data_IF_533126803785
#
_entry.id   IF_533126803785
#
_cell.length_a   1.000
_cell.length_b   1.000
_cell.length_c   1.000
_cell.angle_alpha   90.00
_cell.angle_beta   90.00
_cell.angle_gamma   90.00
#
_symmetry.space_group_name_H-M   'P 1'
#
loop_
_entity.id
_entity.type
_entity.pdbx_description
1 polymer ?
#
# COMPACT_ATOMS: atom_id res chain seq x y z
N UNK A 1 -8.18 19.49 -19.22
CA UNK A 1 -8.22 20.98 -20.28
C UNK A 1 -9.34 21.99 -19.63
N UNK A 2 -10.51 21.53 -19.00
CA UNK A 2 -11.05 22.55 -18.08
C UNK A 2 -10.16 23.19 -16.90
N UNK A 3 -9.25 22.38 -16.57
CA UNK A 3 -9.07 22.66 -15.05
C UNK A 3 -7.52 23.14 -15.47
N UNK A 4 -6.83 22.85 -16.84
CA UNK A 4 -5.21 23.31 -17.04
C UNK A 4 -4.98 24.57 -17.80
N UNK A 5 -6.35 24.59 -18.68
CA UNK A 5 -6.58 25.69 -19.53
C UNK A 5 -5.27 25.44 -20.61
N UNK A 6 -4.71 24.43 -20.67
CA UNK A 6 -3.69 24.56 -21.58
C UNK A 6 -3.26 22.87 -21.85
N UNK A 7 -2.84 22.25 -23.29
CA UNK A 7 -2.61 20.80 -23.83
C UNK A 7 -1.60 20.40 -23.00
N UNK A 8 -0.47 21.32 -22.85
CA UNK A 8 0.61 20.92 -22.27
C UNK A 8 0.12 20.64 -20.57
N UNK A 9 -0.36 20.80 -19.84
CA UNK A 9 -0.80 21.17 -18.78
C UNK A 9 -1.79 19.93 -18.76
N UNK A 10 -2.83 19.78 -19.44
CA UNK A 10 -3.30 18.38 -19.80
C UNK A 10 -2.50 16.94 -19.81
N UNK A 11 -1.23 17.36 -20.54
CA UNK A 11 -0.95 15.82 -20.82
C UNK A 11 0.12 15.42 -19.87
N UNK A 12 0.99 16.71 -18.97
CA UNK A 12 0.96 16.20 -17.80
C UNK A 12 0.36 15.18 -16.69
N UNK A 13 -0.83 16.39 -16.17
CA UNK A 13 -1.85 15.39 -15.41
C UNK A 13 -2.05 13.88 -15.81
N UNK A 14 -2.48 13.63 -17.48
CA UNK A 14 -3.04 12.45 -18.25
C UNK A 14 -1.95 11.30 -17.94
N UNK A 15 -0.59 11.83 -18.42
CA UNK A 15 0.40 10.67 -18.32
C UNK A 15 0.88 10.89 -19.70
N UNK A 16 0.08 11.63 -20.91
CA UNK A 16 0.26 11.23 -21.58
C UNK A 16 0.94 12.69 -22.81
N UNK A 17 1.40 11.77 -23.91
CA UNK A 17 2.13 13.00 -24.83
C UNK A 17 1.00 14.06 -25.40
N UNK A 18 2.14 16.13 -25.41
CA UNK A 18 0.93 16.29 -25.55
C UNK A 18 0.63 16.52 -27.41
N UNK A 19 1.42 15.59 -27.99
CA UNK A 19 0.84 14.93 -29.66
C UNK A 19 -0.56 14.27 -29.29
N UNK A 20 -0.45 13.39 -28.49
CA UNK A 20 -1.52 12.25 -28.06
C UNK A 20 -2.81 13.08 -27.40
N UNK A 21 -2.84 14.43 -26.89
CA UNK A 21 -4.10 14.86 -26.59
C UNK A 21 -4.74 15.64 -27.70
N UNK A 22 -3.56 16.50 -28.54
CA UNK A 22 -4.40 17.06 -29.74
C UNK A 22 -4.58 16.24 -31.07
N UNK A 23 -4.69 14.95 -30.74
CA UNK A 23 -4.68 13.58 -31.88
C UNK A 23 -6.23 13.66 -30.89
N UNK A 24 -6.40 13.00 -29.80
CA UNK A 24 -7.73 12.38 -28.99
C UNK A 24 -8.73 13.82 -29.68
N UNK A 25 -8.22 14.95 -29.02
CA UNK A 25 -9.20 15.55 -29.34
C UNK A 25 -9.79 16.42 -30.64
N UNK A 26 -8.40 16.04 -31.47
CA UNK A 26 -9.11 16.39 -33.13
C UNK A 26 -10.19 15.00 -33.24
N UNK A 27 -10.00 13.57 -32.80
CA UNK A 27 -10.68 12.58 -33.10
C UNK A 27 -12.17 13.06 -32.45
N UNK A 28 -12.27 13.77 -31.33
CA UNK A 28 -13.66 13.65 -30.96
C UNK A 28 -14.34 15.50 -31.84
N UNK A 29 -13.52 16.43 -31.80
CA UNK A 29 -14.10 17.60 -32.49
C UNK A 29 -14.94 17.10 -34.00
N UNK A 30 -14.16 16.04 -34.63
CA UNK A 30 -14.43 15.27 -35.91
C UNK A 30 -15.80 14.64 -35.32
N UNK A 31 -15.82 13.58 -34.47
CA UNK A 31 -16.96 12.39 -33.99
C UNK A 31 -18.25 13.82 -33.76
N UNK A 32 -18.46 15.05 -32.87
CA UNK A 32 -19.23 15.56 -32.89
C UNK A 32 -19.50 16.64 -33.79
N UNK A 33 -18.40 17.10 -34.79
CA UNK A 33 -19.07 17.67 -35.71
C UNK A 33 -18.93 19.05 -35.38
N UNK A 34 -18.40 19.68 -34.40
CA UNK A 34 -18.09 21.10 -33.87
C UNK A 34 -16.56 20.92 -33.23
N UNK A 35 -15.83 22.25 -33.06
CA UNK A 35 -14.62 22.50 -32.51
C UNK A 35 -14.90 22.84 -30.87
N UNK A 36 -14.55 22.08 -30.52
CA UNK A 36 -15.05 22.04 -29.16
C UNK A 36 -13.61 23.09 -27.84
N UNK A 37 -13.10 23.61 -28.72
CA UNK A 37 -12.06 24.57 -28.22
C UNK A 37 -11.93 25.93 -29.23
N UNK A 38 -11.49 27.04 -28.36
CA UNK A 38 -10.44 28.25 -29.19
C UNK A 38 -9.82 28.89 -28.51
N UNK A 39 -8.97 28.73 -29.34
CA UNK A 39 -7.45 29.44 -29.07
C UNK A 39 -7.48 31.04 -29.02
N UNK A 40 -7.34 31.56 -27.62
CA UNK A 40 -6.61 32.66 -27.65
C UNK A 40 -5.75 33.25 -27.19
N UNK A 41 -4.73 33.63 -28.05
CA UNK A 41 -3.39 34.05 -27.98
C UNK A 41 -2.66 32.44 -27.49
N UNK A 42 -1.63 32.45 -26.69
CA UNK A 42 -1.32 31.18 -25.28
C UNK A 42 -2.77 30.31 -25.04
N UNK A 43 -3.49 30.69 -24.42
CA UNK A 43 -4.25 30.00 -23.90
C UNK A 43 -5.52 29.35 -24.54
N UNK A 44 -5.91 28.22 -23.84
CA UNK A 44 -7.36 27.58 -24.48
C UNK A 44 -8.47 28.04 -23.24
N UNK A 45 -9.67 27.81 -24.20
CA UNK A 45 -10.73 28.08 -23.79
C UNK A 45 -11.64 27.01 -24.72
N UNK A 46 -12.21 26.19 -23.45
CA UNK A 46 -13.64 25.62 -23.61
C UNK A 46 -14.34 25.86 -24.14
N UNK A 47 -15.43 26.40 -25.24
CA UNK A 47 -16.62 26.56 -25.16
C UNK A 47 -18.11 26.71 -24.05
N UNK A 48 -18.49 27.73 -23.96
CA UNK A 48 -19.62 27.26 -22.61
C UNK A 48 -20.21 26.18 -23.15
N UNK A 49 -21.30 26.16 -23.89
CA UNK A 49 -21.39 25.33 -24.25
C UNK A 49 -21.24 23.57 -24.05
N UNK A 50 -19.88 23.77 -24.03
CA UNK A 50 -19.10 22.40 -24.20
C UNK A 50 -18.84 22.08 -22.82
N UNK A 51 -18.27 22.88 -22.23
CA UNK A 51 -18.39 23.23 -20.54
C UNK A 51 -19.67 22.58 -19.40
N UNK A 52 -20.92 23.51 -20.63
CA UNK A 52 -22.08 23.05 -19.93
C UNK A 52 -22.25 21.33 -19.41
N UNK A 53 -22.19 20.99 -21.02
CA UNK A 53 -22.42 19.81 -21.53
C UNK A 53 -21.37 18.74 -20.68
N UNK A 54 -20.26 19.36 -20.22
CA UNK A 54 -19.49 18.38 -19.50
C UNK A 54 -19.51 18.38 -17.90
N UNK A 55 -20.21 19.47 -17.82
CA UNK A 55 -21.06 20.04 -15.64
C UNK A 55 -21.73 18.45 -15.90
N UNK A 56 -22.54 18.65 -16.57
CA UNK A 56 -23.94 18.03 -16.75
C UNK A 56 -23.55 15.79 -16.81
N UNK A 57 -22.64 15.52 -17.82
CA UNK A 57 -21.81 14.64 -17.72
C UNK A 57 -21.50 13.88 -16.24
N UNK A 58 -20.66 15.08 -16.10
CA UNK A 58 -19.95 14.55 -14.43
C UNK A 58 -21.18 14.38 -13.29
N UNK A 59 -22.27 15.60 -13.44
CA UNK A 59 -23.39 15.22 -13.12
C UNK A 59 -24.15 14.03 -12.40
N UNK A 60 -24.33 13.65 -13.88
CA UNK A 60 -25.06 12.35 -14.26
C UNK A 60 -23.98 11.15 -14.30
N UNK A 61 -23.22 11.41 -13.84
CA UNK A 61 -21.73 10.18 -13.50
C UNK A 61 -22.00 9.88 -12.29
N UNK A 62 -21.99 11.15 -11.31
CA UNK A 62 -22.69 11.43 -9.67
C UNK A 62 -23.42 10.47 -9.55
N UNK A 63 -24.73 11.08 -10.30
CA UNK A 63 -25.76 10.27 -10.26
C UNK A 63 -26.08 9.06 -10.67
N UNK A 64 -25.51 8.61 -11.34
CA UNK A 64 -25.01 6.87 -11.92
C UNK A 64 -24.60 6.44 -10.38
N UNK A 65 -23.15 6.99 -10.34
CA UNK A 65 -22.98 6.11 -9.28
C UNK A 65 -23.66 5.93 -8.05
N UNK A 66 -24.33 7.19 -7.47
CA UNK A 66 -25.36 6.94 -6.22
C UNK A 66 -26.13 5.70 -6.69
N UNK A 67 -26.67 6.00 -7.47
CA UNK A 67 -27.92 4.94 -7.85
C UNK A 67 -27.43 3.22 -8.04
N UNK A 68 -26.03 3.21 -8.35
CA UNK A 68 -25.60 2.00 -8.50
C UNK A 68 -25.21 1.51 -6.76
N UNK A 69 -24.84 2.77 -6.48
CA UNK A 69 -24.08 2.16 -4.81
C UNK A 69 -25.77 1.89 -3.80
N UNK A 70 -26.73 2.87 -4.18
CA UNK A 70 -28.11 2.10 -3.68
C UNK A 70 -28.37 0.69 -4.40
N UNK A 71 -27.98 0.56 -5.44
CA UNK A 71 -28.94 -0.75 -5.60
C UNK A 71 -28.08 -2.76 -5.70
N UNK A 72 -26.32 -2.05 -5.22
CA UNK A 72 -25.65 -2.99 -4.86
C UNK A 72 -25.11 -3.17 -3.58
N UNK A 73 -25.82 -4.33 -2.51
CA UNK A 73 -25.44 -4.60 -1.41
C UNK A 73 -24.26 -5.61 -1.34
N UNK A 74 -23.77 -5.17 -2.70
CA UNK A 74 -22.21 -6.40 -3.17
C UNK A 74 -21.16 -5.68 -2.37
N UNK A 75 -20.92 -6.57 -1.08
CA UNK A 75 -19.45 -6.49 -0.20
C UNK A 75 -18.57 -5.91 -1.42
N UNK A 76 -18.23 -4.50 -0.45
CA UNK A 76 -16.85 -3.87 -1.28
C UNK A 76 -15.56 -4.91 -1.28
N UNK A 77 -14.67 -5.19 -2.16
CA UNK A 77 -13.26 -6.29 -1.88
C UNK A 77 -12.45 -5.51 -1.66
N UNK A 78 -11.97 -5.70 -0.39
CA UNK A 78 -10.24 -4.73 -0.31
C UNK A 78 -9.03 -5.84 -0.04
N UNK A 79 -7.87 -5.85 -1.24
CA UNK A 79 -7.17 -6.37 -0.96
C UNK A 79 -5.98 -6.20 0.23
N UNK A 80 -5.43 -7.41 0.66
CA UNK A 80 -4.58 -6.41 1.63
C UNK A 80 -3.69 -7.38 1.64
N UNK A 81 -2.57 -6.89 1.53
CA UNK A 81 -0.51 -7.49 1.60
C UNK A 81 -0.89 -8.34 3.15
N UNK A 82 -0.13 -9.53 2.83
CA UNK A 82 -0.04 -10.35 4.01
C UNK A 82 0.92 -10.10 5.25
N UNK A 83 1.76 -8.81 5.05
CA UNK A 83 2.24 -8.16 6.23
C UNK A 83 1.17 -7.38 6.46
N UNK A 84 0.07 -6.98 6.31
CA UNK A 84 -0.28 -6.06 6.76
C UNK A 84 -1.74 -6.98 7.17
N UNK A 85 -1.84 -7.96 7.16
CA UNK A 85 -2.90 -9.16 7.44
C UNK A 85 -2.82 -8.70 9.05
N UNK A 86 -2.29 -8.92 10.09
CA UNK A 86 -2.36 -8.43 11.36
C UNK A 86 -2.88 -7.05 11.83
N UNK A 87 -2.38 -6.29 11.18
CA UNK A 87 -3.20 -5.41 11.37
C UNK A 87 -4.85 -5.38 11.54
N UNK A 88 -5.04 -5.77 10.73
CA UNK A 88 -6.76 -6.55 10.32
C UNK A 88 -7.39 -6.82 11.60
N UNK A 89 -6.34 -7.81 12.35
CA UNK A 89 -7.17 -9.06 12.84
C UNK A 89 -7.20 -8.28 14.07
N UNK A 90 -6.50 -7.52 14.23
CA UNK A 90 -6.02 -6.02 15.63
C UNK A 90 -7.28 -5.53 15.64
N UNK A 91 -7.96 -5.36 14.62
CA UNK A 91 -8.61 -4.17 14.25
C UNK A 91 -10.41 -4.95 13.68
N UNK A 92 -10.23 -6.12 13.77
CA UNK A 92 -11.12 -6.96 13.26
C UNK A 92 -12.84 -6.40 13.95
N UNK A 93 -12.98 -5.95 14.79
CA UNK A 93 -13.84 -5.68 15.80
C UNK A 93 -14.33 -4.30 15.75
N UNK A 94 -13.47 -3.08 15.07
CA UNK A 94 -13.67 -1.95 14.69
C UNK A 94 -14.29 -1.96 13.59
N UNK A 95 -13.52 -2.92 12.23
CA UNK A 95 -14.21 -2.92 11.12
C UNK A 95 -15.64 -3.44 11.18
N UNK A 96 -15.73 -3.89 12.13
CA UNK A 96 -17.67 -4.88 12.31
C UNK A 96 -18.44 -3.66 12.38
N UNK A 97 -17.87 -2.78 12.93
CA UNK A 97 -18.90 -1.52 13.42
C UNK A 97 -18.93 -0.31 11.93
N UNK A 98 -18.11 -0.69 11.02
CA UNK A 98 -18.65 0.20 10.19
C UNK A 98 -19.65 -0.38 9.65
N UNK A 99 -20.73 0.66 9.01
CA UNK A 99 -21.85 0.30 8.25
C UNK A 99 -21.44 -0.35 7.40
N UNK A 100 -20.28 -0.23 6.26
CA UNK A 100 -19.87 -0.70 5.44
C UNK A 100 -19.15 -2.50 4.84
N UNK A 101 -20.41 -2.76 4.04
CA UNK A 101 -20.08 -4.47 4.05
C UNK A 101 -18.72 -4.73 3.10
N UNK A 102 -17.67 -5.06 3.79
CA UNK A 102 -16.29 -5.12 3.17
C UNK A 102 -15.72 -6.78 3.23
N UNK A 103 -15.48 -7.22 2.12
CA UNK A 103 -14.76 -8.84 1.87
C UNK A 103 -13.18 -8.22 2.24
N UNK A 104 -12.58 -9.00 2.71
CA UNK A 104 -11.16 -8.86 2.72
C UNK A 104 -10.30 -9.86 1.90
N UNK A 105 -9.60 -9.44 0.82
CA UNK A 105 -8.55 -10.22 0.42
C UNK A 105 -7.40 -10.87 0.80
N UNK A 106 -6.68 -11.74 1.64
CA UNK A 106 -5.45 -11.53 1.59
C UNK A 106 -4.83 -12.17 1.02
N UNK A 107 -3.60 -11.72 0.36
CA UNK A 107 -2.74 -12.14 -0.60
C UNK A 107 -1.65 -11.71 -0.98
N UNK A 108 -0.42 -12.60 -1.30
CA UNK A 108 1.11 -11.70 -1.82
C UNK A 108 0.52 -10.74 -2.48
N UNK A 109 1.75 -9.70 -2.78
CA UNK A 109 1.33 -8.84 -3.89
C UNK A 109 1.56 -8.92 -5.03
N UNK A 110 2.06 -10.09 -5.81
CA UNK A 110 1.73 -10.24 -7.27
C UNK A 110 0.12 -10.77 -7.20
N UNK A 111 -0.22 -11.52 -6.73
CA UNK A 111 -1.68 -12.04 -6.58
C UNK A 111 -2.82 -10.63 -6.40
N UNK A 112 -2.19 -9.84 -5.41
CA UNK A 112 -3.53 -8.64 -5.55
C UNK A 112 -3.38 -7.50 -6.44
N UNK A 113 -2.61 -7.24 -7.05
CA UNK A 113 -2.01 -6.75 -8.26
C UNK A 113 -2.81 -7.09 -9.66
N UNK A 114 -2.78 -8.70 -9.67
CA UNK A 114 -3.33 -9.52 -10.53
C UNK A 114 -4.91 -9.05 -10.54
N UNK A 115 -5.39 -9.33 -9.57
CA UNK A 115 -6.81 -9.39 -9.05
C UNK A 115 -7.34 -7.53 -9.19
N UNK A 116 -6.80 -7.19 -8.45
CA UNK A 116 -6.78 -5.80 -8.99
C UNK A 116 -6.81 -5.34 -10.47
N UNK A 117 -6.44 -5.72 -11.47
CA UNK A 117 -6.36 -5.79 -12.59
C UNK A 117 -7.43 -5.92 -13.57
N UNK A 118 -7.75 -7.32 -12.94
CA UNK A 118 -8.83 -8.14 -13.53
C UNK A 118 -10.30 -7.26 -12.83
N UNK A 119 -10.42 -6.65 -11.88
CA UNK A 119 -11.61 -5.50 -11.60
C UNK A 119 -12.06 -6.70 -10.75
N UNK A 120 -11.27 -7.56 -9.91
CA UNK A 120 -11.96 -8.49 -8.99
C UNK A 120 -11.81 -8.22 -7.70
N UNK A 121 -11.22 -6.84 -7.39
CA UNK A 121 -10.53 -5.99 -6.70
C UNK A 121 -11.24 -4.57 -6.60
N UNK A 122 -11.93 -3.94 -5.89
CA UNK A 122 -12.12 -2.48 -5.77
C UNK A 122 -11.15 -1.62 -5.18
N UNK A 123 -10.43 -2.49 -4.06
CA UNK A 123 -9.32 -1.32 -3.68
C UNK A 123 -7.98 -2.39 -2.88
N UNK A 124 -7.10 -1.98 -3.49
CA UNK A 124 -5.41 -3.16 -2.41
C UNK A 124 -5.08 -2.04 -1.94
N UNK A 125 -4.37 -2.43 -0.54
CA UNK A 125 -3.29 -2.24 0.38
C UNK A 125 -2.45 -2.70 0.37
N UNK A 126 -1.54 -2.08 -0.38
CA UNK A 126 0.35 -2.68 -0.40
C UNK A 126 1.19 -1.96 -0.24
N UNK A 127 2.97 -3.04 0.17
CA UNK A 127 4.02 -2.13 -0.16
C UNK A 127 4.06 -1.72 -1.34
N UNK A 128 4.85 -0.05 -1.27
CA UNK A 128 5.36 0.10 -3.01
C UNK A 128 6.79 0.27 -3.02
N UNK A 129 7.25 -0.39 -4.37
CA UNK A 129 8.39 -0.18 -4.82
C UNK A 129 9.32 0.88 -4.07
N UNK A 130 10.92 1.05 -4.06
CA UNK A 130 11.20 2.25 -4.26
C UNK A 130 11.21 3.51 -4.74
N UNK A 131 11.24 2.84 -6.14
CA UNK A 131 11.00 4.02 -7.88
C UNK A 131 9.37 3.95 -7.81
N UNK A 132 8.52 3.21 -6.66
CA UNK A 132 7.05 3.43 -7.75
C UNK A 132 6.33 5.32 -7.24
N UNK A 133 5.80 5.20 -8.44
CA UNK A 133 5.48 6.68 -7.91
C UNK A 133 4.02 6.27 -7.00
N UNK A 134 4.32 7.07 -5.81
CA UNK A 134 2.76 6.98 -4.76
C UNK A 134 1.28 7.33 -5.04
N UNK A 135 0.77 6.45 -4.87
CA UNK A 135 -0.62 6.95 -5.04
C UNK A 135 -0.75 8.10 -4.04
N UNK A 136 -2.27 9.21 -4.11
CA UNK A 136 -3.07 9.84 -2.98
C UNK A 136 -2.79 9.51 -1.70
N UNK A 137 -3.16 8.07 -1.39
CA UNK A 137 -3.19 7.85 0.16
C UNK A 137 -1.38 6.40 0.05
N UNK A 138 -1.03 7.40 0.89
CA UNK A 138 -0.05 7.06 1.02
C UNK A 138 0.70 6.72 2.26
N UNK A 139 1.25 5.78 2.75
CA UNK A 139 2.05 5.94 4.67
C UNK A 139 3.34 5.30 5.09
N UNK A 140 3.94 5.67 5.64
CA UNK A 140 5.88 5.33 5.94
C UNK A 140 5.36 4.40 6.84
N UNK A 141 6.17 3.16 6.96
CA UNK A 141 6.87 2.50 7.87
C UNK A 141 8.20 1.99 8.23
N UNK A 142 8.43 1.43 9.25
CA UNK A 142 9.62 1.08 9.12
C UNK A 142 9.89 -0.51 9.39
N UNK A 143 10.95 -0.96 9.13
CA UNK A 143 11.75 -2.38 8.96
C UNK A 143 12.82 -2.27 9.97
N UNK A 144 12.76 -3.04 10.90
CA UNK A 144 13.94 -3.63 11.52
C UNK A 144 14.68 -5.06 11.43
N UNK A 145 15.73 -5.44 11.68
CA UNK A 145 16.52 -6.26 11.39
C UNK A 145 16.38 -7.09 12.89
N UNK A 146 15.53 -8.17 12.67
CA UNK A 146 15.29 -9.12 14.11
C UNK A 146 15.98 -10.52 13.93
N UNK A 147 16.41 -10.91 14.98
CA UNK A 147 16.71 -12.64 15.07
C UNK A 147 17.61 -12.58 16.34
N UNK A 148 18.30 -13.47 16.03
CA UNK A 148 19.05 -14.28 17.33
C UNK A 148 20.10 -13.56 17.24
N UNK A 149 20.61 -13.15 18.55
CA UNK A 149 21.80 -12.51 19.20
C UNK A 149 23.45 -13.17 18.78
N UNK A 150 23.30 -14.37 19.01
CA UNK A 150 24.02 -15.28 18.30
C UNK A 150 24.50 -15.33 16.76
N UNK A 151 23.74 -15.03 15.84
CA UNK A 151 23.96 -14.32 14.23
C UNK A 151 24.78 -13.70 13.97
N UNK A 152 24.95 -12.55 14.88
CA UNK A 152 26.21 -11.61 15.03
C UNK A 152 27.78 -12.51 14.85
N UNK A 153 27.89 -13.19 15.21
CA UNK A 153 29.27 -14.08 15.25
C UNK A 153 29.30 -14.45 13.40
N UNK A 154 28.38 -14.46 12.87
CA UNK A 154 28.75 -14.63 11.48
C UNK A 154 29.36 -13.29 10.60
N UNK A 155 29.18 -12.22 11.68
CA UNK A 155 29.58 -11.41 10.67
C UNK A 155 31.13 -10.95 11.69
N UNK A 156 31.40 -11.41 12.60
CA UNK A 156 32.86 -11.34 12.61
C UNK A 156 33.88 -12.16 11.97
N UNK A 157 33.32 -13.35 11.64
CA UNK A 157 34.43 -14.15 11.04
C UNK A 157 33.91 -14.00 9.34
N UNK A 158 35.47 -14.51 8.40
CA UNK A 158 35.57 -14.46 7.56
C UNK A 158 34.84 -15.67 7.06
N UNK A 159 33.39 -15.47 7.29
CA UNK A 159 32.29 -16.62 7.14
C UNK A 159 31.62 -16.23 5.70
N UNK A 160 30.55 -16.93 5.68
CA UNK A 160 29.50 -17.10 4.40
C UNK A 160 28.65 -16.01 4.48
N UNK A 161 28.61 -14.99 5.35
CA UNK A 161 28.02 -13.84 5.30
C UNK A 161 26.87 -14.26 6.32
N UNK A 162 26.47 -13.36 6.53
CA UNK A 162 24.90 -13.12 7.63
C UNK A 162 23.50 -13.74 7.34
N UNK A 163 23.22 -14.97 7.35
CA UNK A 163 22.33 -15.64 7.62
C UNK A 163 21.02 -14.99 7.18
N UNK A 164 20.26 -14.52 5.92
CA UNK A 164 18.87 -13.66 6.25
C UNK A 164 17.92 -14.40 5.14
N UNK A 165 16.68 -14.49 5.77
CA UNK A 165 15.59 -14.87 4.96
C UNK A 165 15.13 -13.30 4.85
N UNK A 166 14.95 -13.30 3.74
CA UNK A 166 13.81 -12.04 2.78
C UNK A 166 12.49 -12.67 2.11
N UNK A 167 11.51 -11.52 1.60
CA UNK A 167 11.16 -11.67 0.87
C UNK A 167 11.60 -11.64 -0.50
N UNK A 168 10.97 -12.19 -1.69
CA UNK A 168 11.54 -12.39 -3.33
C UNK A 168 11.52 -10.77 -3.59
N UNK A 169 13.01 -10.95 -4.08
CA UNK A 169 13.32 -10.15 -5.25
C UNK A 169 12.56 -9.52 -5.75
N UNK A 170 11.72 -9.78 -6.21
CA UNK A 170 10.46 -9.17 -7.04
C UNK A 170 9.32 -8.48 -6.03
N UNK A 171 9.85 -8.68 -5.04
CA UNK A 171 8.30 -7.89 -3.68
C UNK A 171 8.94 -6.54 -3.31
N UNK A 172 7.99 -5.95 -2.95
CA UNK A 172 8.62 -4.74 -2.39
C UNK A 172 9.66 -4.54 -1.32
N UNK A 173 9.13 -5.44 -0.20
CA UNK A 173 9.49 -5.81 0.91
C UNK A 173 11.16 -6.03 0.38
N UNK A 174 11.11 -7.29 -0.43
CA UNK A 174 12.76 -8.05 -1.08
C UNK A 174 13.37 -7.09 -1.75
N UNK A 175 13.02 -6.23 -2.43
CA UNK A 175 13.54 -4.82 -2.78
C UNK A 175 14.07 -3.95 -1.87
N UNK A 176 13.30 -3.58 -1.20
CA UNK A 176 13.88 -2.06 -0.36
C UNK A 176 15.09 -2.73 0.75
N UNK A 177 14.84 -4.63 0.78
CA UNK A 177 15.66 -4.97 2.16
C UNK A 177 17.16 -5.32 1.56
N UNK A 178 16.98 -5.84 0.12
CA UNK A 178 18.13 -5.94 -0.41
C UNK A 178 19.27 -4.80 -0.96
N UNK A 179 18.77 -3.79 -1.31
CA UNK A 179 18.84 -2.23 -1.28
C UNK A 179 19.45 -2.10 0.00
N UNK A 180 18.97 -2.10 1.24
CA UNK A 180 19.59 -1.45 2.20
C UNK A 180 20.80 -2.25 2.59
N UNK A 181 20.91 -3.70 2.40
CA UNK A 181 22.06 -4.20 2.96
C UNK A 181 23.02 -3.93 1.94
N UNK A 182 22.84 -3.71 0.76
CA UNK A 182 23.54 -3.57 -0.59
C UNK A 182 24.45 -2.64 -0.18
N UNK A 183 23.55 -0.91 0.46
CA UNK A 183 24.01 0.41 1.09
C UNK A 183 24.86 0.40 2.35
N UNK A 184 24.71 -0.67 3.26
CA UNK A 184 25.07 -1.05 4.14
C UNK A 184 26.73 -2.04 3.70
N UNK A 185 26.52 -2.01 2.91
CA UNK A 185 27.98 -3.20 2.94
C UNK A 185 28.37 -4.48 3.59
N UNK A 186 26.94 -4.98 4.14
CA UNK A 186 26.80 -6.28 4.65
C UNK A 186 26.80 -7.36 3.95
N UNK A 187 27.86 -8.24 3.91
CA UNK A 187 27.95 -9.40 3.67
C UNK A 187 26.75 -10.48 4.29
N UNK A 188 25.90 -10.82 3.04
CA UNK A 188 24.93 -11.74 3.91
C UNK A 188 24.58 -12.81 2.84
N UNK A 189 24.01 -13.97 3.13
CA UNK A 189 23.86 -15.52 2.84
C UNK A 189 22.11 -15.30 2.46
N UNK A 190 21.75 -15.81 2.00
CA UNK A 190 19.96 -15.78 1.63
C UNK A 190 19.73 -17.34 1.62
N UNK A 191 19.36 -17.65 3.11
CA UNK A 191 19.22 -19.09 3.52
C UNK A 191 17.23 -19.94 3.08
N UNK A 192 16.64 -17.91 2.61
CA UNK A 192 15.40 -18.67 2.40
C UNK A 192 14.31 -17.46 1.79
N UNK A 193 13.91 -17.35 0.93
CA UNK A 193 12.83 -16.90 0.65
C UNK A 193 11.38 -17.18 0.85
N UNK A 194 10.73 -15.93 2.02
CA UNK A 194 9.19 -16.11 2.23
C UNK A 194 8.67 -14.72 1.76
N UNK A 195 7.43 -15.18 1.34
CA UNK A 195 6.58 -13.95 0.92
C UNK A 195 5.27 -14.12 2.05
N UNK A 196 5.20 -15.46 3.28
CA UNK A 196 4.60 -15.28 4.30
C UNK A 196 5.28 -14.86 5.77
N UNK A 197 4.62 -13.59 6.12
CA UNK A 197 5.00 -13.25 7.30
C UNK A 197 5.26 -13.97 8.53
N UNK A 198 4.50 -14.84 9.26
CA UNK A 198 4.59 -15.89 9.65
C UNK A 198 4.94 -17.17 9.60
N UNK A 199 5.33 -17.73 8.35
CA UNK A 199 6.66 -18.43 8.39
C UNK A 199 8.37 -17.55 8.81
N UNK A 200 8.48 -16.65 8.09
CA UNK A 200 9.59 -15.41 8.55
C UNK A 200 9.94 -15.41 9.55
N UNK A 201 8.76 -14.83 10.72
CA UNK A 201 9.25 -14.96 12.23
C UNK A 201 9.43 -16.49 12.72
N UNK A 202 8.78 -17.72 12.10
CA UNK A 202 9.14 -18.47 12.60
C UNK A 202 10.80 -19.35 12.62
N UNK A 203 10.79 -19.09 11.15
CA UNK A 203 12.10 -18.96 10.84
C UNK A 203 13.29 -18.21 11.97
N UNK A 204 13.03 -16.94 12.15
CA UNK A 204 13.34 -16.49 13.02
C UNK A 204 13.62 -16.68 14.35
N UNK A 205 12.52 -17.10 14.91
CA UNK A 205 12.67 -17.16 16.20
C UNK A 205 12.95 -18.78 16.12
N UNK A 206 13.39 -19.89 15.30
CA UNK A 206 14.31 -20.66 15.40
C UNK A 206 15.84 -20.61 15.53
N UNK A 207 16.31 -19.42 15.41
CA UNK A 207 17.78 -19.20 15.59
C UNK A 207 17.97 -18.96 13.84
N UNK A 208 17.29 -19.36 13.11
CA UNK A 208 18.44 -20.05 11.79
C UNK A 208 18.80 -18.74 10.64
N UNK A 209 18.31 -17.47 11.16
CA UNK A 209 18.16 -16.46 10.18
C UNK A 209 18.04 -15.16 10.83
N UNK A 210 18.26 -13.79 10.30
CA UNK A 210 17.70 -12.55 10.38
C UNK A 210 16.69 -12.39 9.25
N UNK A 211 15.20 -11.33 9.81
CA UNK A 211 14.59 -10.94 9.08
C UNK A 211 14.41 -9.42 8.86
N UNK A 212 14.03 -8.89 8.22
CA UNK A 212 13.56 -7.32 8.47
C UNK A 212 12.43 -7.51 8.74
N UNK A 213 11.50 -6.99 10.02
CA UNK A 213 9.91 -7.09 10.09
C UNK A 213 9.56 -5.85 10.18
N UNK A 214 8.62 -5.50 9.97
CA UNK A 214 7.84 -4.11 10.46
C UNK A 214 7.51 -4.33 12.00
N UNK A 215 7.91 -2.63 12.56
CA UNK A 215 7.89 -2.43 13.62
C UNK A 215 6.48 -2.44 14.24
N UNK A 216 5.74 -2.21 13.36
CA UNK A 216 4.19 -2.53 14.17
C UNK A 216 3.65 -4.04 14.46
N UNK A 217 3.95 -5.02 13.93
CA UNK A 217 4.29 -6.44 14.10
C UNK A 217 4.65 -6.73 15.68
N UNK A 218 5.25 -6.25 15.89
CA UNK A 218 6.20 -6.08 17.29
C UNK A 218 4.95 -6.39 18.57
N UNK A 219 4.22 -5.42 18.02
CA UNK A 219 3.06 -5.22 18.90
C UNK A 219 1.74 -6.84 18.98
N UNK A 220 1.19 -6.78 17.71
CA UNK A 220 0.43 -7.51 17.24
C UNK A 220 0.83 -9.05 17.51
N UNK A 221 2.30 -9.42 17.59
CA UNK A 221 2.99 -10.63 17.79
C UNK A 221 4.08 -10.76 18.89
N UNK A 222 3.92 -10.34 19.64
CA UNK A 222 4.84 -10.01 20.98
C UNK A 222 5.17 -11.14 22.08
N UNK A 223 4.04 -12.49 21.65
CA UNK A 223 5.02 -13.45 22.19
C UNK A 223 5.54 -14.24 21.22
N UNK A 224 5.23 -14.51 19.83
CA UNK A 224 6.22 -15.13 18.90
C UNK A 224 7.85 -14.16 18.81
N UNK A 225 7.94 -12.98 19.43
CA UNK A 225 9.17 -12.06 19.42
C UNK A 225 9.72 -12.01 20.43
N UNK A 226 9.31 -12.55 21.91
CA UNK A 226 9.92 -12.86 23.07
C UNK A 226 11.43 -12.80 23.03
N UNK A 227 12.22 -14.04 22.13
CA UNK A 227 13.12 -14.34 21.48
C UNK A 227 14.29 -13.31 20.63
N UNK A 228 13.17 -12.89 20.09
CA UNK A 228 13.73 -11.71 18.89
C UNK A 228 13.97 -10.59 19.49
N UNK A 229 15.69 -10.16 19.22
CA UNK A 229 16.01 -8.70 19.41
C UNK A 229 16.37 -7.90 18.13
N UNK A 230 15.98 -6.61 17.97
CA UNK A 230 16.96 -5.43 17.11
C UNK A 230 18.35 -6.09 16.88
N UNK A 231 18.73 -7.08 15.54
CA UNK A 231 20.35 -7.35 15.78
C UNK A 231 21.22 -6.12 14.90
N UNK A 232 21.04 -6.03 13.25
CA UNK A 232 21.52 -4.85 13.26
C UNK A 232 21.02 -3.42 13.36
N UNK A 233 22.18 -2.63 13.50
CA UNK A 233 21.23 -1.05 13.68
C UNK A 233 21.18 -0.42 12.65
N UNK A 234 20.21 0.41 13.22
CA UNK A 234 19.64 1.59 11.65
C UNK A 234 17.96 0.80 11.94
N UNK A 235 17.28 0.93 10.64
CA UNK A 235 16.02 0.94 9.70
C UNK A 235 16.33 0.78 8.48
N UNK A 236 15.11 -0.01 7.65
CA UNK A 236 14.60 0.41 6.54
C UNK A 236 13.18 1.39 6.21
N UNK A 237 13.27 2.43 5.48
CA UNK A 237 11.96 2.93 5.57
C UNK A 237 11.71 2.63 4.30
N UNK A 238 10.76 2.04 4.23
CA UNK A 238 9.48 1.83 2.95
C UNK A 238 7.81 2.49 2.93
N UNK A 239 7.07 1.94 2.15
CA UNK A 239 5.58 2.67 2.24
C UNK A 239 4.95 1.93 1.92
N UNK A 240 3.35 2.09 2.61
CA UNK A 240 2.64 1.24 1.68
C UNK A 240 1.44 2.32 0.81
N UNK A 241 0.75 2.03 0.47
CA UNK A 241 -0.19 2.28 -0.52
C UNK A 241 -1.50 2.21 -1.01
N UNK A 242 -2.79 3.00 -0.89
CA UNK A 242 -3.65 2.07 -1.10
C UNK A 242 -3.77 2.84 -2.82
N UNK A 243 -4.18 1.60 -3.41
CA UNK A 243 -5.00 2.01 -5.16
C UNK A 243 -6.32 1.62 -4.90
N UNK A 244 -7.11 2.71 -5.86
CA UNK A 244 -8.72 2.05 -5.69
C UNK A 244 -9.23 3.29 -6.91
N UNK A 245 -9.86 2.07 -7.79
CA UNK A 245 -10.84 3.00 -9.00
C UNK A 245 -11.90 4.25 -8.41
N UNK A 246 -12.22 4.91 -8.52
CA UNK A 246 -12.95 6.57 -8.15
C UNK A 246 -14.18 5.61 -8.59
N UNK A 247 -14.39 5.27 -10.05
CA UNK A 247 -15.60 4.84 -10.03
C UNK A 247 -16.70 3.45 -9.64
N UNK A 248 -15.32 3.25 -8.66
CA UNK A 248 -15.94 1.77 -8.23
C UNK A 248 -15.96 1.89 -6.91
N UNK A 249 -14.66 2.70 -5.96
CA UNK A 249 -14.76 2.60 -4.57
C UNK A 249 -15.07 4.21 -4.12
N UNK A 250 -16.13 4.06 -3.22
CA UNK A 250 -15.98 5.31 -2.99
C UNK A 250 -14.88 6.16 -2.05
N UNK A 251 -14.10 7.19 -2.37
CA UNK A 251 -13.17 7.67 -1.80
C UNK A 251 -13.19 8.52 -0.19
N UNK A 252 -14.50 8.47 0.00
CA UNK A 252 -14.98 8.22 1.85
C UNK A 252 -14.28 6.91 2.55
N UNK A 253 -15.09 6.26 1.80
CA UNK A 253 -14.57 4.60 2.63
C UNK A 253 -13.15 4.34 2.04
N UNK A 254 -12.77 4.64 0.67
CA UNK A 254 -10.94 4.31 0.69
C UNK A 254 -10.18 5.36 2.14
N UNK A 255 -10.58 6.36 2.31
CA UNK A 255 -10.26 6.96 3.25
C UNK A 255 -9.97 6.59 4.78
N UNK A 256 -10.98 5.65 4.99
CA UNK A 256 -11.79 5.38 6.28
C UNK A 256 -11.19 4.13 6.83
N UNK A 257 -11.10 3.31 5.57
CA UNK A 257 -9.63 1.99 5.41
C UNK A 257 -8.48 2.56 5.68
N UNK A 258 -7.72 3.41 4.91
CA UNK A 258 -6.78 4.22 4.92
C UNK A 258 -6.19 4.15 6.07
N UNK A 259 -6.89 5.18 6.85
CA UNK A 259 -6.75 5.87 8.32
C UNK A 259 -6.87 4.42 9.26
N UNK A 260 -7.87 4.17 9.47
CA UNK A 260 -7.58 2.48 10.13
C UNK A 260 -6.44 1.77 10.02
N UNK A 261 -6.29 1.27 8.87
CA UNK A 261 -5.18 0.49 8.44
C UNK A 261 -3.60 1.43 9.05
N UNK A 262 -3.30 3.17 8.89
CA UNK A 262 -2.44 3.77 9.21
C UNK A 262 -2.80 3.66 10.80
N UNK A 263 -3.45 4.00 11.20
CA UNK A 263 -2.89 4.19 12.77
C UNK A 263 -2.91 2.97 13.35
N UNK A 264 -3.00 1.83 12.77
CA UNK A 264 -2.14 0.95 13.67
C UNK A 264 -0.41 0.64 13.03
N UNK A 265 -0.02 1.35 12.10
CA UNK A 265 1.06 1.26 11.62
C UNK A 265 1.89 2.44 12.63
N UNK A 266 0.82 3.21 12.99
CA UNK A 266 1.68 4.88 13.41
C UNK A 266 1.85 4.30 15.00
N UNK A 267 0.83 3.15 15.72
CA UNK A 267 0.84 3.02 16.83
C UNK A 267 2.31 2.81 17.59
N UNK A 268 2.59 3.32 18.64
CA UNK A 268 3.83 3.01 19.57
C UNK A 268 3.38 1.49 19.92
N UNK A 269 4.70 0.91 20.27
CA UNK A 269 4.53 -0.82 20.89
C UNK A 269 4.31 -0.04 22.52
N UNK A 270 3.61 -1.22 22.85
CA UNK A 270 2.78 -1.26 24.34
C UNK A 270 4.67 -1.24 25.33
N UNK A 271 4.36 -0.06 26.17
CA UNK A 271 5.43 -0.33 27.04
C UNK A 271 5.26 -1.57 27.92
N UNK A 272 5.95 -2.50 28.36
CA UNK A 272 6.02 -3.83 29.35
C UNK A 272 5.39 -3.40 30.53
N UNK A 273 5.10 -2.38 31.04
CA UNK A 273 4.86 -1.87 32.40
C UNK A 273 3.56 -2.13 33.09
N UNK A 274 1.97 -2.53 31.47
CA UNK A 274 1.06 -2.82 32.29
C UNK A 274 0.46 -3.82 31.62
N UNK A 275 0.98 -5.14 31.54
CA UNK A 275 0.72 -6.13 31.54
C UNK A 275 1.18 -7.37 32.88
N UNK A 276 1.05 -7.17 33.86
CA UNK A 276 1.05 -7.92 35.06
C UNK A 276 -0.83 -7.82 35.65
N UNK A 277 -1.18 -9.04 35.25
CA UNK A 277 -2.85 -9.11 36.33
C UNK A 277 -1.82 -9.41 37.56
N UNK A 278 -2.02 -8.65 38.81
CA UNK A 278 -2.14 -8.85 40.09
C UNK A 278 -3.21 -9.79 40.35
N UNK A 279 -2.58 -11.03 40.23
CA UNK A 279 -3.10 -12.33 41.05
C UNK A 279 -2.65 -12.39 42.83
N UNK A 280 -3.67 -11.77 43.20
CA UNK A 280 -3.85 -11.82 44.69
C UNK A 280 -4.57 -13.08 45.31
N UNK A 281 -3.43 -14.17 45.50
CA UNK A 281 -4.00 -14.81 46.02
C UNK A 281 -4.43 -14.48 47.40
N UNK A 282 -5.91 -14.32 47.81
CA UNK A 282 -6.69 -14.84 48.85
C UNK A 282 -6.55 -15.96 49.45
N UNK A 283 -5.43 -16.04 51.04
CA UNK A 283 -5.85 -17.24 51.81
C UNK A 283 -7.19 -17.44 52.35
#
# INVERSE_FOLDING_TARGET
MIETKSLTGAALKLGISQPAISMHLGRLERAIGTSLIKKVGNKIIVKEEISRLIRQMLDLERQLKTVRYEKNLTKLKVGVCTYCAPLLVDRAAALGRHKENFTWRIADWRRLEEMYEQGELDAVFRALYPSEIAPDLTTEFTLKWVGEKHLLDFMKNEGPGLPVVLASPHSPLGAVSREWLRRQEVVYDVVGEVDDIMTAIRLVSSGLALTPLPIYLQRSLAEEFESCAQILPGHIDARYGMFFDERRFNLRAALDIFELLKSELTRAPLSRETARPSMAVQQ
#
